data_IF_892338786971
#
_entry.id   IF_892338786971
#
_cell.length_a   1.000
_cell.length_b   1.000
_cell.length_c   1.000
_cell.angle_alpha   90.00
_cell.angle_beta   90.00
_cell.angle_gamma   90.00
#
_symmetry.space_group_name_H-M   'P 1'
#
loop_
_entity.id
_entity.type
_entity.pdbx_description
1 polymer ?
#
# COMPACT_ATOMS: atom_id res chain seq x y z
N UNK A 1 -4.58 1.34 22.97
CA UNK A 1 -5.37 0.30 23.09
C UNK A 1 -6.00 -0.63 22.18
N UNK A 2 -5.83 -1.84 21.90
CA UNK A 2 -7.35 -2.47 21.73
C UNK A 2 -8.63 -2.60 22.65
N UNK A 3 -9.70 -2.23 21.38
CA UNK A 3 -10.69 -2.39 22.40
C UNK A 3 -10.78 -3.77 22.49
N UNK A 4 -11.48 -4.29 23.69
CA UNK A 4 -11.76 -5.97 23.58
C UNK A 4 -13.21 -6.46 22.98
N UNK A 5 -13.19 -7.36 23.03
CA UNK A 5 -14.56 -7.84 22.13
C UNK A 5 -15.89 -6.78 22.85
N UNK A 6 -16.28 -6.26 21.66
CA UNK A 6 -17.96 -5.26 22.22
C UNK A 6 -18.88 -6.26 22.07
N UNK A 7 -19.78 -6.03 23.17
CA UNK A 7 -20.91 -7.12 23.10
C UNK A 7 -21.99 -6.64 22.06
N UNK A 8 -23.07 -6.95 22.35
CA UNK A 8 -24.83 -6.55 20.98
C UNK A 8 -24.34 -5.44 21.00
N UNK A 9 -24.47 -4.70 22.21
CA UNK A 9 -24.93 -2.73 22.05
C UNK A 9 -23.25 -2.26 21.96
N UNK A 10 -22.88 -1.97 21.17
CA UNK A 10 -21.71 -2.01 20.74
C UNK A 10 -21.59 -0.45 20.54
N UNK A 11 -22.54 0.40 20.34
CA UNK A 11 -22.03 2.08 20.28
C UNK A 11 -22.34 2.65 21.78
N UNK A 12 -23.14 1.76 22.92
CA UNK A 12 -23.77 2.14 24.26
C UNK A 12 -22.36 2.01 24.84
N UNK A 13 -21.85 0.92 24.47
CA UNK A 13 -20.59 -0.08 25.71
C UNK A 13 -19.34 1.07 24.99
N UNK A 14 -19.57 1.57 23.55
CA UNK A 14 -18.03 2.55 23.54
C UNK A 14 -18.00 3.65 24.36
N UNK A 15 -19.74 4.61 24.12
CA UNK A 15 -19.56 5.94 24.42
C UNK A 15 -19.74 5.82 25.91
N UNK A 16 -20.75 4.80 26.56
CA UNK A 16 -20.78 4.62 28.13
C UNK A 16 -19.75 3.91 29.25
N UNK A 17 -19.06 3.02 28.34
CA UNK A 17 -18.23 2.40 28.83
C UNK A 17 -16.90 2.36 28.91
N UNK A 18 -16.15 1.99 27.58
CA UNK A 18 -15.37 1.58 27.48
C UNK A 18 -14.14 2.81 26.56
N UNK A 19 -14.95 3.65 26.36
CA UNK A 19 -14.44 4.49 25.50
C UNK A 19 -13.20 4.96 24.73
N UNK A 20 -12.81 3.57 24.16
CA UNK A 20 -11.36 2.92 23.61
C UNK A 20 -11.97 2.13 22.28
N UNK A 21 -11.66 2.85 21.03
CA UNK A 21 -11.54 2.43 20.44
C UNK A 21 -11.19 2.81 18.90
N UNK A 22 -11.26 2.34 17.83
CA UNK A 22 -10.67 2.47 15.97
C UNK A 22 -11.62 3.97 15.87
N UNK A 23 -10.89 4.14 14.47
CA UNK A 23 -12.04 5.29 13.95
C UNK A 23 -13.86 5.01 13.67
N UNK A 24 -13.74 3.26 13.30
CA UNK A 24 -15.04 3.02 12.90
C UNK A 24 -16.13 3.02 14.20
N UNK A 25 -15.25 3.33 15.38
CA UNK A 25 -16.10 3.32 16.47
C UNK A 25 -16.57 4.71 16.52
N UNK A 26 -15.65 5.72 16.50
CA UNK A 26 -15.94 7.04 16.79
C UNK A 26 -16.89 7.61 15.29
N UNK A 27 -16.40 7.04 14.25
CA UNK A 27 -17.39 7.75 13.03
C UNK A 27 -19.21 6.86 13.15
N UNK A 28 -19.03 5.56 13.58
CA UNK A 28 -20.43 5.04 13.74
C UNK A 28 -21.22 5.69 15.00
N UNK A 29 -20.31 5.97 16.06
CA UNK A 29 -21.21 6.39 17.58
C UNK A 29 -21.49 7.83 17.04
N UNK A 30 -20.47 9.05 16.44
CA UNK A 30 -21.19 10.11 16.17
C UNK A 30 -22.04 10.05 15.07
N UNK A 31 -21.99 9.33 13.81
CA UNK A 31 -23.08 9.13 12.71
C UNK A 31 -24.54 8.82 13.66
N UNK A 32 -24.72 7.85 14.38
CA UNK A 32 -25.90 7.46 15.41
C UNK A 32 -26.28 8.80 16.04
N UNK A 33 -25.20 9.29 16.50
CA UNK A 33 -25.98 11.08 17.37
C UNK A 33 -26.21 11.84 16.68
N UNK A 34 -25.78 12.08 15.38
CA UNK A 34 -26.26 12.97 14.29
C UNK A 34 -27.46 12.65 13.86
N UNK A 35 -27.98 11.20 13.38
CA UNK A 35 -28.92 10.62 13.23
C UNK A 35 -30.15 10.98 14.38
N UNK A 36 -29.83 10.57 15.30
CA UNK A 36 -31.09 10.62 16.54
C UNK A 36 -31.06 12.05 16.90
N UNK A 37 -31.04 13.08 16.31
CA UNK A 37 -31.05 14.79 16.44
C UNK A 37 -31.40 14.99 15.55
N UNK A 38 -31.67 13.77 14.27
CA UNK A 38 -32.66 14.37 12.76
C UNK A 38 -31.76 15.01 11.82
N UNK A 39 -29.99 15.10 12.31
CA UNK A 39 -29.69 15.47 10.70
C UNK A 39 -28.91 14.27 10.35
N UNK A 40 -29.18 13.88 8.64
CA UNK A 40 -28.75 13.26 8.05
C UNK A 40 -27.00 12.96 8.11
N UNK A 41 -26.70 11.96 8.17
CA UNK A 41 -25.79 11.48 8.05
C UNK A 41 -24.98 9.77 7.80
N UNK A 42 -23.62 10.14 7.40
CA UNK A 42 -23.45 8.47 6.77
C UNK A 42 -22.23 8.26 7.63
N UNK A 43 -21.69 6.96 7.46
CA UNK A 43 -20.48 6.65 7.90
C UNK A 43 -19.74 6.27 6.30
N UNK A 44 -18.36 6.77 6.05
CA UNK A 44 -17.69 7.10 4.99
C UNK A 44 -16.59 5.71 5.22
N UNK A 45 -16.11 5.03 4.21
CA UNK A 45 -14.54 4.42 4.66
C UNK A 45 -13.94 4.59 3.39
N UNK A 46 -12.70 5.03 3.97
CA UNK A 46 -11.73 5.19 2.78
C UNK A 46 -10.31 5.12 3.53
N UNK A 47 -9.31 5.67 2.68
CA UNK A 47 -7.51 5.65 3.06
C UNK A 47 -7.58 6.80 3.42
N UNK A 48 -6.55 7.48 4.43
CA UNK A 48 -5.87 8.77 4.88
C UNK A 48 -4.58 8.12 5.14
N UNK A 49 -3.98 9.52 4.84
CA UNK A 49 -2.71 9.28 5.08
C UNK A 49 -1.74 8.43 3.34
N UNK A 50 -0.59 8.07 3.62
CA UNK A 50 0.35 7.10 2.23
C UNK A 50 1.89 7.80 2.42
N UNK A 51 2.11 6.89 1.69
CA UNK A 51 4.16 7.70 2.01
C UNK A 51 4.01 7.59 0.45
N UNK A 52 5.28 8.81 0.11
CA UNK A 52 5.60 8.93 -1.12
C UNK A 52 6.26 7.88 -1.56
N UNK A 53 6.25 6.76 -2.92
CA UNK A 53 6.65 5.67 -3.10
C UNK A 53 8.78 6.45 -3.12
N UNK A 54 9.39 5.03 -3.38
CA UNK A 54 10.93 5.63 -3.55
C UNK A 54 11.23 6.34 -4.66
N UNK A 55 10.23 6.22 -6.17
CA UNK A 55 10.31 7.00 -7.27
C UNK A 55 10.16 8.52 -7.38
N UNK A 56 9.21 9.04 -5.50
CA UNK A 56 9.12 10.14 -5.71
C UNK A 56 7.77 10.68 -6.45
N UNK A 57 7.10 9.92 -7.26
CA UNK A 57 6.17 10.23 -8.53
C UNK A 57 4.94 9.41 -8.11
N UNK A 58 5.00 8.43 -7.16
CA UNK A 58 3.69 7.28 -6.89
C UNK A 58 3.69 7.71 -5.23
N UNK A 59 2.24 7.25 -4.91
CA UNK A 59 2.10 7.34 -3.28
C UNK A 59 1.66 5.90 -3.33
N UNK A 60 1.90 5.28 -2.26
CA UNK A 60 1.72 3.88 -1.57
C UNK A 60 1.19 4.13 -0.68
N UNK A 61 -0.26 3.76 -0.59
CA UNK A 61 -1.50 3.76 0.25
C UNK A 61 -1.46 2.48 0.92
N UNK A 62 -1.65 2.05 2.09
CA UNK A 62 -1.47 0.57 2.64
C UNK A 62 -2.31 0.49 3.05
N UNK A 63 -3.32 -0.73 3.67
CA UNK A 63 -4.11 -1.11 4.80
C UNK A 63 -4.29 -0.96 6.25
N UNK A 64 -2.98 0.22 6.24
CA UNK A 64 -3.03 0.29 7.37
C UNK A 64 -3.48 1.75 7.59
N UNK A 65 -3.67 2.22 6.38
CA UNK A 65 -3.88 3.86 5.97
C UNK A 65 -5.53 3.85 5.73
N UNK A 66 -5.87 2.40 5.84
CA UNK A 66 -7.58 2.82 5.86
C UNK A 66 -8.36 3.65 7.37
N UNK A 67 -9.04 3.99 6.93
CA UNK A 67 -9.93 4.95 7.79
C UNK A 67 -11.19 5.21 7.86
N UNK A 68 -11.99 5.47 8.68
CA UNK A 68 -13.45 5.88 8.57
C UNK A 68 -13.74 7.23 9.22
N UNK A 69 -14.32 7.80 8.67
CA UNK A 69 -15.18 9.31 8.94
C UNK A 69 -16.32 9.07 8.66
N UNK A 70 -17.05 10.62 9.28
CA UNK A 70 -18.45 10.86 9.17
C UNK A 70 -18.79 12.00 7.97
N UNK A 71 -20.01 11.37 7.22
CA UNK A 71 -19.80 12.97 6.59
C UNK A 71 -21.88 13.61 7.09
N UNK A 72 -22.01 14.45 6.94
CA UNK A 72 -23.30 14.68 7.86
C UNK A 72 -23.72 16.08 6.71
N UNK A 73 -24.98 15.96 6.70
CA UNK A 73 -25.64 16.93 5.41
C UNK A 73 -26.57 18.21 6.38
N UNK A 74 -25.41 19.15 5.68
CA UNK A 74 -25.85 20.53 6.56
C UNK A 74 -26.09 21.60 5.41
N UNK A 75 -27.72 22.09 5.29
CA UNK A 75 -27.81 23.03 4.32
C UNK A 75 -27.58 22.32 2.84
N UNK A 76 -27.93 21.18 2.78
CA UNK A 76 -28.45 20.47 1.43
C UNK A 76 -26.85 19.79 1.17
N UNK A 77 -25.61 20.38 2.15
CA UNK A 77 -24.58 19.78 1.21
C UNK A 77 -23.83 18.79 2.02
N UNK A 78 -22.89 17.66 2.63
CA UNK A 78 -22.38 16.71 2.68
C UNK A 78 -21.19 17.31 3.12
N UNK A 79 -20.94 17.75 4.31
CA UNK A 79 -19.51 17.90 5.35
C UNK A 79 -18.71 17.08 6.06
N UNK A 80 -17.48 16.58 5.36
CA UNK A 80 -16.89 15.25 6.39
C UNK A 80 -16.58 16.29 7.62
N UNK A 81 -17.03 15.44 8.10
CA UNK A 81 -16.93 15.13 9.87
C UNK A 81 -15.69 13.88 10.38
N UNK A 82 -14.22 14.28 10.92
CA UNK A 82 -13.75 13.35 11.73
C UNK A 82 -13.94 13.30 12.54
N UNK A 83 -14.20 12.26 13.62
CA UNK A 83 -14.16 12.73 15.27
C UNK A 83 -12.85 12.29 15.77
N UNK A 84 -12.61 11.49 14.80
CA UNK A 84 -10.65 10.64 15.33
C UNK A 84 -9.82 12.08 15.54
N UNK A 85 -10.02 13.19 14.38
CA UNK A 85 -9.19 14.14 14.56
C UNK A 85 -9.11 14.47 15.88
N UNK A 86 -10.21 14.95 16.20
CA UNK A 86 -10.48 15.71 17.95
C UNK A 86 -9.57 14.98 19.21
N UNK A 87 -9.41 13.54 18.64
CA UNK A 87 -9.04 12.64 19.90
C UNK A 87 -7.60 12.30 19.45
N UNK A 88 -7.47 11.79 18.41
CA UNK A 88 -6.34 11.44 17.83
C UNK A 88 -5.37 12.57 16.64
N UNK A 89 -5.22 14.06 16.89
CA UNK A 89 -4.81 14.76 15.28
C UNK A 89 -3.55 14.06 14.78
N UNK A 90 -2.88 13.62 15.49
CA UNK A 90 -1.39 13.16 15.18
C UNK A 90 -1.55 11.53 14.27
N UNK A 91 -2.34 11.09 14.57
CA UNK A 91 -3.01 9.99 13.35
C UNK A 91 -3.60 10.54 12.38
N UNK A 92 -4.44 11.63 12.35
CA UNK A 92 -4.60 11.75 11.12
C UNK A 92 -3.83 13.18 10.21
N UNK A 93 -3.07 13.70 11.05
CA UNK A 93 -1.34 14.29 9.68
C UNK A 93 -0.39 14.13 10.08
N UNK A 94 0.02 12.90 10.92
CA UNK A 94 1.31 12.00 10.76
C UNK A 94 0.95 10.55 9.92
N UNK A 95 -0.40 10.21 9.88
CA UNK A 95 -0.80 8.59 9.32
C UNK A 95 -1.17 7.59 10.50
N UNK A 96 -1.18 6.69 10.30
CA UNK A 96 -1.18 5.54 11.37
C UNK A 96 0.00 5.11 11.99
N UNK A 97 1.12 5.32 10.94
CA UNK A 97 2.27 4.38 11.47
C UNK A 97 2.97 5.64 12.37
N UNK A 98 3.31 6.53 11.90
CA UNK A 98 4.07 7.94 12.74
C UNK A 98 3.35 7.71 14.38
N UNK A 99 1.86 7.99 14.42
CA UNK A 99 0.93 7.54 15.28
C UNK A 99 1.46 6.70 16.29
N UNK A 100 1.81 5.20 15.74
CA UNK A 100 2.02 3.72 16.45
C UNK A 100 3.45 4.08 17.01
N UNK A 101 4.34 4.67 16.15
CA UNK A 101 5.61 5.22 16.41
C UNK A 101 5.99 6.04 17.97
N UNK A 102 5.52 6.75 18.03
CA UNK A 102 5.38 7.97 18.56
C UNK A 102 4.37 7.81 20.47
N UNK A 103 3.43 7.10 20.30
CA UNK A 103 2.44 6.90 21.29
C UNK A 103 3.41 5.40 21.72
N UNK A 104 4.05 5.71 22.84
CA UNK A 104 4.58 4.44 23.47
C UNK A 104 3.81 3.50 24.27
N UNK A 105 2.47 4.56 24.41
CA UNK A 105 1.34 3.65 25.42
C UNK A 105 0.44 2.74 24.50
N UNK A 106 0.62 2.50 23.28
CA UNK A 106 -0.07 1.88 22.77
C UNK A 106 0.68 0.13 23.07
N UNK A 107 2.51 0.63 23.22
CA UNK A 107 3.07 -0.55 22.74
C UNK A 107 3.65 -0.95 24.09
N UNK A 108 2.63 -1.40 25.07
CA UNK A 108 2.93 -1.96 26.44
C UNK A 108 3.57 -2.67 26.82
N UNK A 109 4.31 -3.19 26.74
CA UNK A 109 5.46 -3.99 27.40
C UNK A 109 6.80 -3.85 26.74
N UNK A 110 7.88 -4.03 27.20
CA UNK A 110 9.56 -4.05 26.56
C UNK A 110 9.63 -5.32 25.36
N UNK A 111 8.55 -6.24 25.90
CA UNK A 111 9.14 -7.53 24.66
C UNK A 111 8.31 -7.30 23.49
N UNK A 112 7.30 -6.12 23.40
CA UNK A 112 6.50 -5.76 22.14
C UNK A 112 7.37 -4.44 21.36
N UNK A 113 8.46 -3.77 22.37
CA UNK A 113 9.18 -2.90 22.06
C UNK A 113 10.38 -3.96 20.84
N UNK A 114 10.68 -4.92 21.55
CA UNK A 114 11.79 -5.65 20.97
C UNK A 114 11.20 -6.70 19.28
N UNK A 115 9.98 -6.75 19.73
CA UNK A 115 9.01 -7.40 18.18
C UNK A 115 9.24 -6.20 17.33
N UNK A 116 8.69 -4.69 17.64
CA UNK A 116 8.57 -3.45 16.46
C UNK A 116 9.72 -3.21 15.99
N UNK A 117 10.77 -3.08 16.72
CA UNK A 117 12.30 -2.60 16.37
C UNK A 117 12.57 -3.86 15.43
N UNK A 118 12.75 -5.00 15.28
CA UNK A 118 12.67 -6.13 14.36
C UNK A 118 11.68 -5.99 12.98
N UNK A 119 10.80 -5.52 13.37
CA UNK A 119 9.64 -4.94 12.15
C UNK A 119 9.84 -3.78 11.67
N UNK A 120 10.29 -2.73 12.20
CA UNK A 120 11.08 -1.15 11.69
C UNK A 120 12.47 -1.85 10.60
N UNK A 121 13.15 -2.54 10.86
CA UNK A 121 14.34 -3.20 9.81
C UNK A 121 13.83 -4.25 8.51
N UNK A 122 12.39 -4.90 9.07
CA UNK A 122 11.84 -5.43 7.74
C UNK A 122 11.10 -4.07 7.25
N UNK A 123 10.91 -3.30 7.84
CA UNK A 123 10.12 -2.50 7.11
C UNK A 123 10.21 -1.75 5.57
N UNK A 124 11.94 -1.43 5.82
CA UNK A 124 12.30 -0.68 4.83
C UNK A 124 12.21 -2.42 3.66
N UNK A 125 12.54 -3.63 3.94
CA UNK A 125 12.91 -4.30 3.39
C UNK A 125 11.17 -4.73 2.87
N UNK A 126 10.38 -4.69 3.44
CA UNK A 126 8.72 -4.37 2.45
C UNK A 126 8.74 -3.51 2.13
N UNK A 127 9.08 -2.23 2.13
CA UNK A 127 8.39 -1.15 1.31
C UNK A 127 9.48 -1.70 -0.33
N UNK A 128 10.24 -1.84 -0.25
CA UNK A 128 11.48 -2.69 -1.23
C UNK A 128 10.35 -3.59 -1.81
N UNK A 129 10.03 -4.60 -1.35
CA UNK A 129 9.57 -5.69 -1.78
C UNK A 129 7.72 -5.17 -2.47
N UNK A 130 7.21 -4.38 -1.95
CA UNK A 130 6.16 -3.82 -2.46
C UNK A 130 6.35 -2.51 -3.86
N UNK A 131 7.22 -2.04 -3.65
CA UNK A 131 7.63 -1.47 -4.81
C UNK A 131 8.33 -2.03 -5.59
N UNK A 132 9.32 -3.21 -5.62
CA UNK A 132 10.09 -4.51 -7.00
C UNK A 132 8.42 -5.43 -7.58
N UNK A 133 7.16 -5.65 -6.51
CA UNK A 133 6.13 -6.29 -6.80
C UNK A 133 5.57 -5.35 -7.52
N UNK A 134 5.23 -3.93 -7.44
CA UNK A 134 4.35 -2.99 -8.05
C UNK A 134 5.06 -2.56 -9.45
N UNK A 135 6.56 -2.56 -9.46
CA UNK A 135 7.23 -2.28 -11.16
C UNK A 135 7.38 -3.89 -11.83
N UNK A 136 6.78 -4.76 -11.19
CA UNK A 136 7.17 -5.79 -11.74
C UNK A 136 5.51 -5.84 -12.58
N UNK A 137 4.49 -6.08 -11.89
CA UNK A 137 3.15 -5.91 -11.94
C UNK A 137 2.92 -4.86 -13.45
N UNK A 138 3.41 -3.66 -13.08
CA UNK A 138 3.27 -2.55 -13.96
C UNK A 138 3.57 -2.51 -15.13
N UNK A 139 4.95 -2.98 -15.44
CA UNK A 139 6.14 -3.36 -16.16
C UNK A 139 6.26 -4.30 -16.91
N UNK A 140 5.98 -5.47 -16.20
CA UNK A 140 5.80 -7.23 -16.72
C UNK A 140 4.98 -7.82 -17.13
N UNK A 141 3.91 -7.79 -15.70
CA UNK A 141 2.04 -8.07 -15.74
C UNK A 141 1.01 -7.84 -16.74
N UNK A 142 1.61 -6.38 -16.38
CA UNK A 142 0.97 -5.30 -17.67
C UNK A 142 1.44 -4.75 -18.82
N UNK A 143 2.37 -5.61 -19.48
CA UNK A 143 3.13 -5.52 -20.16
C UNK A 143 1.78 -5.91 -21.47
N UNK A 144 1.05 -5.16 -21.99
CA UNK A 144 -0.20 -5.12 -22.86
C UNK A 144 0.64 -5.51 -24.21
N UNK A 145 -0.10 -6.18 -25.48
CA UNK A 145 0.41 -6.10 -26.84
C UNK A 145 0.39 -4.91 -27.49
N UNK A 146 0.12 -3.46 -27.30
CA UNK A 146 -0.09 -2.42 -27.56
C UNK A 146 0.99 -1.64 -26.80
N UNK A 147 1.61 -1.82 -25.93
CA UNK A 147 3.52 -1.33 -25.25
C UNK A 147 4.24 -2.07 -25.51
N UNK A 148 4.21 -3.17 -26.42
CA UNK A 148 4.93 -4.81 -26.94
C UNK A 148 5.08 -3.76 -28.49
N UNK A 149 3.78 -3.11 -29.08
CA UNK A 149 4.00 -2.78 -30.39
C UNK A 149 4.40 -1.83 -30.85
N UNK A 150 4.30 -0.42 -29.26
CA UNK A 150 4.92 0.83 -29.68
C UNK A 150 6.56 0.67 -29.41
N UNK A 151 7.02 -0.56 -28.56
CA UNK A 151 8.78 -0.79 -28.36
C UNK A 151 9.09 -1.17 -29.29
N UNK A 152 8.69 -2.44 -30.23
CA UNK A 152 8.90 -3.17 -31.32
C UNK A 152 8.75 -1.78 -32.69
N UNK A 153 7.97 -0.93 -32.76
CA UNK A 153 7.92 0.25 -33.98
C UNK A 153 9.30 1.15 -33.43
N UNK A 154 9.53 1.36 -32.48
CA UNK A 154 10.63 2.70 -32.39
C UNK A 154 11.50 1.87 -32.66
N UNK A 155 12.03 0.42 -32.66
CA UNK A 155 13.07 -0.58 -33.14
C UNK A 155 12.91 -0.77 -34.15
N UNK A 156 12.16 0.22 -35.49
CA UNK A 156 11.96 -0.15 -36.71
C UNK A 156 11.24 -1.69 -37.24
N UNK A 157 10.94 -2.43 -36.31
CA UNK A 157 10.63 -3.28 -36.63
C UNK A 157 8.92 -3.44 -36.34
N UNK A 158 8.36 -2.82 -37.95
CA UNK A 158 6.98 -2.93 -37.66
C UNK A 158 6.01 -4.38 -38.53
N UNK A 159 7.00 -5.71 -38.53
CA UNK A 159 6.39 -6.73 -38.68
C UNK A 159 6.81 -7.65 -37.85
N UNK A 160 5.80 -8.87 -37.58
CA UNK A 160 5.63 -9.78 -37.01
C UNK A 160 6.59 -10.91 -37.26
N UNK A 161 7.12 -10.76 -39.10
CA UNK A 161 8.00 -11.28 -39.32
C UNK A 161 9.77 -10.95 -38.87
N UNK A 162 9.71 -9.69 -38.70
CA UNK A 162 10.92 -9.01 -38.88
C UNK A 162 11.77 -9.18 -37.08
N UNK A 163 10.51 -9.19 -36.49
CA UNK A 163 10.85 -9.36 -34.85
C UNK A 163 10.96 -11.06 -35.04
N UNK A 164 10.36 -11.75 -35.59
CA UNK A 164 11.06 -13.03 -35.15
C UNK A 164 12.40 -13.22 -35.76
N UNK A 165 12.85 -12.79 -36.85
CA UNK A 165 14.18 -13.00 -37.38
C UNK A 165 15.20 -12.30 -36.46
N UNK A 166 14.81 -11.37 -36.09
CA UNK A 166 15.66 -10.92 -35.05
C UNK A 166 16.01 -11.78 -33.70
N UNK A 167 15.03 -12.30 -33.52
CA UNK A 167 14.94 -13.17 -32.38
C UNK A 167 15.51 -14.42 -32.45
N UNK A 168 14.97 -15.21 -33.45
CA UNK A 168 15.94 -15.81 -34.20
C UNK A 168 17.25 -15.61 -34.03
N UNK A 169 17.86 -14.48 -34.77
CA UNK A 169 19.30 -14.30 -34.99
C UNK A 169 19.97 -13.99 -33.73
N UNK A 170 19.35 -13.71 -32.72
CA UNK A 170 20.07 -13.33 -31.35
C UNK A 170 20.02 -14.53 -30.67
N UNK A 171 19.66 -15.84 -30.80
CA UNK A 171 19.46 -16.73 -30.12
C UNK A 171 20.85 -17.70 -31.08
N UNK A 172 20.79 -17.51 -32.45
CA UNK A 172 21.97 -17.83 -32.83
C UNK A 172 23.38 -17.21 -32.28
N UNK A 173 23.42 -16.26 -32.34
CA UNK A 173 24.80 -15.09 -31.84
C UNK A 173 24.85 -15.86 -30.30
N UNK A 174 24.17 -16.31 -29.32
CA UNK A 174 24.26 -16.51 -28.40
C UNK A 174 24.62 -18.04 -28.40
N UNK A 175 24.13 -18.93 -29.14
CA UNK A 175 24.98 -20.29 -29.21
C UNK A 175 26.31 -20.20 -29.67
N UNK A 176 26.17 -19.41 -30.62
CA UNK A 176 28.10 -19.21 -31.22
C UNK A 176 28.91 -18.86 -30.58
N UNK A 177 28.16 -17.58 -29.58
CA UNK A 177 29.22 -17.26 -28.49
C UNK A 177 29.57 -18.53 -27.33
N UNK A 178 28.29 -19.01 -27.06
CA UNK A 178 28.69 -20.03 -26.19
C UNK A 178 29.96 -20.78 -26.80
N UNK A 179 29.51 -21.63 -28.14
CA UNK A 179 30.35 -22.52 -28.33
C UNK A 179 31.78 -21.83 -28.70
N UNK A 180 32.04 -20.96 -28.57
CA UNK A 180 33.52 -20.07 -28.86
C UNK A 180 33.90 -19.86 -27.50
N UNK A 181 33.01 -19.87 -26.67
CA UNK A 181 33.50 -19.85 -25.27
C UNK A 181 33.88 -21.17 -24.99
N UNK A 182 33.15 -22.39 -25.03
CA UNK A 182 33.79 -23.81 -24.59
C UNK A 182 35.08 -23.64 -25.45
N UNK A 183 35.34 -23.56 -27.03
CA UNK A 183 36.31 -23.81 -27.08
C UNK A 183 37.32 -23.48 -26.97
N UNK A 184 37.31 -21.66 -26.19
CA UNK A 184 38.44 -21.29 -25.83
C UNK A 184 38.70 -21.79 -24.25
N UNK A 185 38.01 -22.36 -23.53
CA UNK A 185 37.63 -22.69 -22.40
C UNK A 185 38.45 -24.10 -22.63
N UNK A 186 38.28 -24.42 -23.54
CA UNK A 186 38.55 -26.32 -23.14
C UNK A 186 40.29 -25.88 -23.88
N UNK A 187 40.65 -25.22 -24.86
CA UNK A 187 42.19 -24.96 -25.04
C UNK A 187 42.88 -24.71 -23.89
N UNK A 188 42.66 -24.18 -22.85
CA UNK A 188 43.37 -23.83 -22.13
C UNK A 188 43.64 -24.74 -20.57
N UNK A 189 42.85 -25.69 -20.66
CA UNK A 189 42.62 -27.06 -19.94
C UNK A 189 44.07 -28.09 -20.77
N UNK A 190 44.46 -27.30 -21.68
CA UNK A 190 45.29 -28.71 -22.32
C UNK A 190 46.87 -28.15 -22.69
N UNK A 191 46.87 -27.30 -21.95
CA UNK A 191 48.31 -26.27 -22.25
C UNK A 191 48.86 -26.18 -20.77
#
# INVERSE_FOLDING_TARGET
LSPGLLGGNRIDEFLFQSRQGFCEHYASSFTMLMRYVGIPARVVIGYQGGQLAPDQASWEVRQLDAHAWTEVQLNGKWQRIDPTAMIAPQRIDGGMQNYIENDRSILGNKEQKWKYQRFTMLKNLHILSDYASYQWQSKVVGYTAEKQQSWLSKLGLHSAYASALVLLSSIVVVIILYFVWIYYRNRQYVS
#
